data_IF_823857345429
#
_entry.id   IF_823857345429
#
_cell.length_a   1.000
_cell.length_b   1.000
_cell.length_c   1.000
_cell.angle_alpha   90.00
_cell.angle_beta   90.00
_cell.angle_gamma   90.00
#
_symmetry.space_group_name_H-M   'P 1'
#
loop_
_entity.id
_entity.type
_entity.pdbx_description
1 polymer ?
#
# COMPACT_ATOMS: atom_id res chain seq x y z
N UNK A 1 9.31 13.33 2.74
CA UNK A 1 9.42 12.44 1.12
C UNK A 1 8.11 11.36 1.06
N UNK A 2 6.48 11.79 0.57
CA UNK A 2 5.67 10.83 1.21
C UNK A 2 5.51 9.92 -0.16
N UNK A 3 5.80 8.78 0.34
CA UNK A 3 5.52 7.41 -0.82
C UNK A 3 4.28 6.57 -0.55
N UNK A 4 3.27 6.81 -1.48
CA UNK A 4 2.05 5.64 -1.58
C UNK A 4 2.99 4.14 -2.63
N UNK A 5 3.15 3.18 -1.45
CA UNK A 5 3.86 1.92 -2.13
C UNK A 5 2.88 1.05 -2.59
N UNK A 6 2.71 0.95 -3.32
CA UNK A 6 1.20 -0.18 -3.52
C UNK A 6 1.71 -1.13 -4.38
N UNK A 7 0.98 -2.13 -4.60
CA UNK A 7 0.56 -3.40 -5.54
C UNK A 7 2.09 -4.50 -5.74
N UNK A 8 2.50 -4.54 -4.38
CA UNK A 8 3.24 -6.01 -4.44
C UNK A 8 2.65 -7.08 -3.06
N UNK A 9 2.77 -8.18 -3.41
CA UNK A 9 1.94 -8.85 -2.22
C UNK A 9 2.68 -8.97 -0.84
N UNK A 10 1.81 -8.86 -0.24
CA UNK A 10 1.92 -8.33 1.33
C UNK A 10 2.70 -9.74 2.24
N UNK A 11 3.80 -9.91 2.29
CA UNK A 11 4.60 -11.03 3.08
C UNK A 11 5.50 -10.32 4.21
N UNK A 12 6.28 -11.28 4.45
CA UNK A 12 7.21 -10.92 5.56
C UNK A 12 8.45 -10.34 4.77
N UNK A 13 8.81 -10.87 4.04
CA UNK A 13 9.57 -9.75 2.77
C UNK A 13 9.63 -8.58 2.51
N UNK A 14 8.47 -8.63 1.92
CA UNK A 14 7.62 -6.92 1.69
C UNK A 14 7.65 -6.60 2.80
N UNK A 15 7.04 -6.73 4.17
CA UNK A 15 7.54 -6.22 5.44
C UNK A 15 8.97 -5.46 5.95
N UNK A 16 9.59 -6.35 5.73
CA UNK A 16 10.98 -5.69 5.63
C UNK A 16 11.79 -4.50 4.69
N UNK A 17 10.95 -4.46 3.48
CA UNK A 17 11.20 -4.03 2.84
C UNK A 17 10.30 -2.39 3.29
N UNK A 18 9.40 -2.74 3.73
CA UNK A 18 8.47 -1.31 4.20
C UNK A 18 9.08 -0.79 5.07
N UNK A 19 9.40 -1.43 6.40
CA UNK A 19 10.53 -1.03 7.50
C UNK A 19 11.82 -0.56 6.93
N UNK A 20 12.25 -0.76 6.04
CA UNK A 20 13.63 -0.39 5.55
C UNK A 20 13.51 1.47 4.55
N UNK A 21 12.23 1.26 3.93
CA UNK A 21 11.58 2.33 3.07
C UNK A 21 11.12 3.46 4.98
N UNK A 22 10.49 3.32 5.98
CA UNK A 22 10.27 4.03 7.22
C UNK A 22 11.25 4.68 7.79
N UNK A 23 12.11 3.62 7.45
CA UNK A 23 13.86 3.75 8.13
C UNK A 23 14.97 4.84 7.49
N UNK A 24 14.43 4.87 6.06
CA UNK A 24 14.89 5.95 5.43
C UNK A 24 14.66 6.97 5.18
N UNK A 25 13.34 7.31 6.20
CA UNK A 25 12.24 8.38 6.31
C UNK A 25 11.47 8.56 5.32
N UNK A 26 10.83 7.59 4.55
CA UNK A 26 9.86 7.17 3.40
C UNK A 26 8.45 7.12 4.71
N UNK A 27 7.64 7.96 4.64
CA UNK A 27 6.01 8.07 5.02
C UNK A 27 5.08 6.89 3.95
N UNK A 28 4.54 5.91 4.78
CA UNK A 28 4.09 4.76 3.67
C UNK A 28 2.76 4.79 4.17
N UNK A 29 2.06 4.43 3.00
CA UNK A 29 0.85 3.61 3.08
C UNK A 29 0.71 2.96 2.07
N UNK A 30 -0.06 1.79 2.16
CA UNK A 30 0.08 0.11 1.36
C UNK A 30 -1.16 -0.22 1.60
N UNK A 31 -1.19 -0.99 0.22
CA UNK A 31 -2.50 -2.02 -0.20
C UNK A 31 -2.01 -3.39 -0.83
N UNK A 32 -3.17 -4.21 -1.13
CA UNK A 32 -2.36 -5.49 -1.98
C UNK A 32 -2.40 -5.76 -3.75
N UNK A 33 -1.42 -6.04 -4.10
CA UNK A 33 -1.43 -6.40 -5.51
C UNK A 33 -2.52 -7.36 -5.69
N UNK A 34 -2.34 -8.84 -4.80
CA UNK A 34 -3.71 -9.85 -5.13
C UNK A 34 -3.93 -10.22 -3.28
N UNK A 35 -5.20 -10.73 -3.50
CA UNK A 35 -5.91 -10.39 -2.03
C UNK A 35 -5.85 -12.19 -1.87
N UNK A 36 -5.03 -12.67 -2.65
CA UNK A 36 -4.41 -14.14 -1.85
C UNK A 36 -3.29 -14.19 -1.26
N UNK A 37 -2.65 -12.96 -1.74
CA UNK A 37 -0.87 -13.06 -1.20
C UNK A 37 -1.12 -12.46 0.19
N UNK A 38 -1.68 -11.89 0.93
CA UNK A 38 -1.45 -10.86 1.65
C UNK A 38 -1.63 -11.78 2.89
N UNK A 39 -0.34 -11.72 4.04
CA UNK A 39 -0.13 -12.92 5.40
C UNK A 39 -0.25 -11.97 6.00
N UNK A 40 -1.81 -11.90 7.08
CA UNK A 40 -2.46 -10.95 7.71
C UNK A 40 -1.83 -11.00 9.38
N UNK A 41 -1.12 -12.09 9.32
CA UNK A 41 -0.02 -11.43 10.85
C UNK A 41 1.30 -10.66 10.40
N UNK A 42 1.28 -10.29 9.21
CA UNK A 42 3.01 -9.40 8.69
C UNK A 42 1.91 -8.08 8.57
N UNK A 43 0.67 -8.00 8.19
CA UNK A 43 0.18 -6.79 7.53
C UNK A 43 -0.83 -6.20 9.40
N UNK A 44 -0.62 -6.83 10.24
CA UNK A 44 -0.94 -6.85 11.91
C UNK A 44 0.06 -6.48 12.37
N UNK A 45 1.79 -6.81 12.21
CA UNK A 45 2.33 -6.95 13.14
C UNK A 45 3.19 -4.99 12.38
N UNK A 46 2.69 -5.25 11.13
CA UNK A 46 3.29 -3.89 10.39
C UNK A 46 2.04 -2.55 10.93
N UNK A 47 1.09 -2.49 11.25
CA UNK A 47 0.09 -1.72 11.43
C UNK A 47 0.56 -1.42 13.14
N UNK A 48 1.29 -2.50 13.86
CA UNK A 48 1.46 -2.25 15.05
C UNK A 48 2.53 -1.53 15.81
N UNK A 49 3.49 -1.39 14.59
CA UNK A 49 4.73 -0.51 13.99
C UNK A 49 4.16 0.57 13.82
N UNK A 50 2.63 1.22 13.07
CA UNK A 50 2.23 2.41 12.98
C UNK A 50 2.36 2.87 11.75
N UNK A 51 2.53 1.49 10.82
CA UNK A 51 2.73 2.07 9.43
C UNK A 51 1.01 1.65 8.48
N UNK A 52 0.27 2.64 7.94
CA UNK A 52 -0.83 2.15 7.57
C UNK A 52 -0.83 1.12 6.38
N UNK A 53 -1.58 0.26 6.70
CA UNK A 53 -2.09 -0.87 5.77
C UNK A 53 -3.24 -1.31 5.38
N UNK A 54 -3.61 -1.10 4.40
CA UNK A 54 -4.74 -1.73 3.75
C UNK A 54 -4.94 -3.08 3.35
N UNK A 55 -5.11 -3.84 3.74
CA UNK A 55 -4.85 -5.46 3.04
C UNK A 55 -4.99 -6.35 3.71
N UNK A 56 -6.00 -7.65 3.48
CA UNK A 56 -5.87 -8.60 4.19
C UNK A 56 -5.97 -10.00 3.37
N UNK A 57 -5.76 -11.00 3.81
CA UNK A 57 -5.82 -11.94 2.87
C UNK A 57 -7.83 -11.86 2.24
N UNK A 58 -7.65 -12.88 1.41
CA UNK A 58 -8.78 -13.16 0.39
C UNK A 58 -9.92 -12.13 0.79
N UNK A 59 -9.37 -10.78 0.08
CA UNK A 59 -9.89 -9.35 0.24
C UNK A 59 -10.93 -9.47 -1.38
N UNK A 60 -12.13 -8.96 -1.29
CA UNK A 60 -13.45 -8.77 -2.27
C UNK A 60 -12.88 -7.77 -3.41
N UNK A 61 -12.93 -7.52 -4.88
CA UNK A 61 -12.68 -7.19 -5.49
C UNK A 61 -13.29 -5.25 -4.84
N UNK A 62 -14.10 -5.23 -4.24
CA UNK A 62 -14.85 -3.85 -3.96
C UNK A 62 -13.50 -3.25 -2.52
N UNK A 63 -13.30 -4.16 -2.02
CA UNK A 63 -12.43 -4.05 -0.58
C UNK A 63 -11.32 -3.56 -1.08
N UNK A 64 -10.84 -4.35 -2.20
CA UNK A 64 -9.32 -4.01 -2.77
C UNK A 64 -9.32 -2.73 -3.18
N UNK A 65 -10.65 -1.90 -3.84
CA UNK A 65 -10.29 -0.81 -4.78
C UNK A 65 -10.84 0.17 -3.29
N UNK A 66 -11.21 -0.01 -2.63
CA UNK A 66 -11.46 0.85 -1.50
C UNK A 66 -9.81 0.95 -0.99
N UNK A 67 -9.07 0.05 -0.33
CA UNK A 67 -8.08 0.14 -0.07
C UNK A 67 -6.83 0.91 -0.68
N UNK A 68 -6.79 0.56 -2.45
CA UNK A 68 -6.27 1.91 -3.24
C UNK A 68 -6.68 2.95 -2.64
N UNK A 69 -7.84 3.12 -2.72
CA UNK A 69 -8.20 4.42 -2.49
C UNK A 69 -7.78 5.20 -1.24
N UNK A 70 -7.89 4.13 -0.49
CA UNK A 70 -6.86 4.75 1.02
C UNK A 70 -5.38 5.18 0.99
N UNK A 71 -4.82 4.61 -0.31
CA UNK A 71 -2.89 4.91 -0.43
C UNK A 71 -3.15 6.30 -1.00
N UNK A 72 -3.90 7.04 -1.53
CA UNK A 72 -4.05 7.94 -2.53
C UNK A 72 -3.30 9.36 -1.90
N UNK A 73 -4.40 9.31 -0.52
CA UNK A 73 -4.13 10.91 0.17
C UNK A 73 -3.68 10.54 0.96
N UNK A 74 -2.52 11.19 2.12
CA UNK A 74 -1.69 11.20 3.32
C UNK A 74 -2.91 11.71 4.15
N UNK A 75 -2.59 11.84 5.54
CA UNK A 75 -3.80 12.68 6.64
C UNK A 75 -3.31 13.85 6.44
N UNK A 76 -2.21 14.59 5.91
CA UNK A 76 -2.64 16.10 5.84
C UNK A 76 -2.67 16.58 4.49
N UNK A 77 -3.70 15.75 3.23
CA UNK A 77 -4.12 15.88 2.31
C UNK A 77 -3.19 16.14 1.31
N UNK A 78 -2.24 15.49 1.13
CA UNK A 78 -1.03 15.55 0.36
C UNK A 78 -1.05 14.34 -0.43
N UNK A 79 -1.00 14.24 -1.97
CA UNK A 79 -1.23 13.14 -2.44
C UNK A 79 -0.03 12.38 -2.39
N UNK A 80 0.03 11.11 -2.84
CA UNK A 80 1.45 10.46 -2.94
C UNK A 80 2.31 11.31 -4.18
N UNK A 81 3.78 11.14 -3.83
CA UNK A 81 4.68 11.30 -4.96
C UNK A 81 5.68 10.48 -5.44
N UNK A 82 5.53 9.22 -4.94
CA UNK A 82 5.57 8.32 -5.90
C UNK A 82 4.92 7.08 -5.40
N UNK A 83 5.40 6.08 -5.89
CA UNK A 83 4.21 4.57 -6.55
C UNK A 83 5.70 3.66 -6.58
N UNK A 84 5.76 2.57 -5.68
CA UNK A 84 6.06 1.42 -5.84
C UNK A 84 5.62 -0.11 -6.41
N UNK A 85 4.89 -0.25 -7.45
CA UNK A 85 3.71 -1.42 -8.13
C UNK A 85 4.83 -2.65 -8.81
N UNK A 86 3.59 -3.82 -8.63
CA UNK A 86 4.36 -4.84 -8.97
C UNK A 86 2.80 -5.85 -9.94
N UNK A 87 2.81 -5.22 -11.11
CA UNK A 87 1.18 -5.25 -11.71
C UNK A 87 0.47 -4.21 -11.86
N UNK A 88 1.53 -3.05 -11.88
CA UNK A 88 0.67 -2.00 -12.28
C UNK A 88 -0.80 -1.49 -12.43
N UNK A 89 -1.28 -2.28 -11.12
CA UNK A 89 -3.04 -1.78 -10.73
C UNK A 89 -2.89 0.03 -10.15
N UNK A 90 -2.23 -0.03 -9.42
CA UNK A 90 -2.39 1.43 -9.10
C UNK A 90 -2.06 2.38 -9.69
N UNK A 91 -0.74 2.21 -10.61
CA UNK A 91 -0.72 3.17 -11.81
C UNK A 91 -1.33 3.33 -12.91
N UNK A 92 -2.27 2.34 -13.38
CA UNK A 92 -3.22 2.47 -14.08
C UNK A 92 -4.40 3.00 -13.37
N UNK A 93 -4.97 2.79 -12.43
CA UNK A 93 -5.81 3.80 -11.69
C UNK A 93 -5.79 5.03 -11.58
N UNK A 94 -4.23 5.33 -11.21
CA UNK A 94 -3.83 6.93 -11.26
C UNK A 94 -4.22 7.26 -12.28
N UNK A 95 -3.64 6.81 -13.41
CA UNK A 95 -3.82 7.57 -14.87
C UNK A 95 -5.20 7.27 -15.22
N UNK A 96 -6.47 7.09 -14.80
CA UNK A 96 -7.95 6.84 -15.36
C UNK A 96 -8.08 7.10 -14.05
N UNK A 97 -8.62 7.12 -13.09
CA UNK A 97 -9.56 7.98 -11.83
C UNK A 97 -8.82 9.66 -11.48
N UNK A 98 -7.90 9.29 -11.44
CA UNK A 98 -7.12 10.47 -10.63
C UNK A 98 -6.21 11.35 -11.21
N UNK A 99 -5.61 11.33 -11.80
CA UNK A 99 -4.97 12.25 -13.16
C UNK A 99 -4.26 13.35 -12.59
N UNK A 100 -3.51 12.69 -10.70
CA UNK A 100 -2.35 13.38 -10.31
C UNK A 100 -0.94 12.84 -10.79
#
# INVERSE_FOLDING_TARGET
MFASLDVLHLTAQTGVMIETLCELGAQVQWSSSNPLSTQDHVAAALVKNGISIYAWKDEIEEEKLWCIDQTIYFPDGQPLNAILDDGCVLTRIIHEKYHI
#
